data_IF_591327485337
#
_entry.id   IF_591327485337
#
_cell.length_a   1.000
_cell.length_b   1.000
_cell.length_c   1.000
_cell.angle_alpha   90.00
_cell.angle_beta   90.00
_cell.angle_gamma   90.00
#
_symmetry.space_group_name_H-M   'P 1'
#
loop_
_entity.id
_entity.type
_entity.pdbx_description
1 polymer ?
#
# COMPACT_ATOMS: atom_id res chain seq x y z
N UNK A 1 -32.42 -35.38 -31.96
CA UNK A 1 -32.22 -36.02 -34.28
C UNK A 1 -33.23 -34.76 -34.62
N UNK A 2 -32.24 -34.08 -35.08
CA UNK A 2 -33.08 -32.58 -35.97
C UNK A 2 -32.60 -33.15 -37.02
N UNK A 3 -33.93 -32.94 -37.71
CA UNK A 3 -34.37 -33.53 -39.00
C UNK A 3 -33.99 -32.95 -40.49
N UNK A 4 -33.08 -31.62 -40.33
CA UNK A 4 -32.71 -30.46 -41.60
C UNK A 4 -31.79 -30.59 -42.30
N UNK A 5 -31.04 -31.93 -42.39
CA UNK A 5 -29.97 -32.54 -43.29
C UNK A 5 -30.22 -32.77 -44.53
N UNK A 6 -31.42 -33.21 -44.83
CA UNK A 6 -31.56 -33.96 -46.01
C UNK A 6 -32.64 -33.33 -47.56
N UNK A 7 -32.54 -31.98 -47.29
CA UNK A 7 -32.61 -31.04 -48.07
C UNK A 7 -31.21 -30.62 -48.56
N UNK A 8 -31.45 -30.21 -49.94
CA UNK A 8 -30.65 -29.61 -50.97
C UNK A 8 -30.23 -27.87 -50.14
N UNK A 9 -28.98 -27.68 -49.38
CA UNK A 9 -28.68 -26.25 -49.19
C UNK A 9 -28.83 -25.15 -50.02
N UNK A 10 -30.08 -24.77 -49.77
CA UNK A 10 -30.22 -23.77 -50.91
C UNK A 10 -28.99 -22.61 -50.71
N UNK A 11 -28.09 -21.97 -51.79
CA UNK A 11 -26.70 -21.52 -51.35
C UNK A 11 -27.16 -20.18 -51.39
N UNK A 12 -28.35 -19.60 -51.30
CA UNK A 12 -28.21 -17.93 -50.63
C UNK A 12 -28.81 -18.06 -49.22
N UNK A 13 -28.79 -19.03 -48.62
CA UNK A 13 -28.95 -19.76 -47.30
C UNK A 13 -27.41 -19.95 -46.53
N UNK A 14 -26.52 -19.97 -47.18
CA UNK A 14 -25.47 -19.43 -46.42
C UNK A 14 -24.44 -18.73 -46.24
N UNK A 15 -25.23 -17.86 -46.51
CA UNK A 15 -24.96 -16.33 -46.38
C UNK A 15 -25.82 -15.66 -44.61
N UNK A 16 -26.43 -16.43 -44.26
CA UNK A 16 -26.67 -16.39 -43.34
C UNK A 16 -26.79 -16.98 -42.45
N UNK A 17 -25.88 -18.35 -42.44
CA UNK A 17 -25.05 -18.77 -41.49
C UNK A 17 -23.30 -18.29 -41.33
N UNK A 18 -23.37 -17.12 -42.07
CA UNK A 18 -22.06 -16.60 -42.16
C UNK A 18 -22.31 -15.44 -41.22
N UNK A 19 -23.47 -15.34 -41.08
CA UNK A 19 -23.68 -13.59 -39.90
C UNK A 19 -24.06 -14.43 -38.67
N UNK A 20 -22.83 -14.25 -37.93
CA UNK A 20 -22.88 -14.64 -36.65
C UNK A 20 -24.32 -14.03 -35.59
N UNK A 21 -24.95 -14.66 -35.13
CA UNK A 21 -26.14 -14.67 -34.25
C UNK A 21 -25.77 -12.86 -33.99
N UNK A 22 -26.64 -11.80 -34.25
CA UNK A 22 -26.99 -10.40 -33.90
C UNK A 22 -28.70 -11.40 -32.68
N UNK A 23 -27.84 -10.50 -31.42
CA UNK A 23 -29.14 -10.67 -30.63
C UNK A 23 -29.82 -9.36 -31.10
N UNK A 24 -31.41 -9.71 -30.94
CA UNK A 24 -32.00 -8.29 -30.95
C UNK A 24 -32.01 -6.89 -31.14
N UNK A 25 -30.87 -6.68 -30.05
CA UNK A 25 -30.34 -5.26 -29.61
C UNK A 25 -29.02 -4.96 -30.54
N UNK A 26 -28.82 -5.48 -31.71
CA UNK A 26 -27.54 -5.03 -32.48
C UNK A 26 -26.10 -5.08 -31.76
N UNK A 27 -25.93 -5.62 -30.78
CA UNK A 27 -24.86 -5.84 -29.80
C UNK A 27 -23.89 -7.31 -30.40
N UNK A 28 -22.74 -6.83 -31.32
CA UNK A 28 -21.94 -8.26 -31.66
C UNK A 28 -21.88 -8.58 -30.51
N UNK A 29 -21.89 -9.84 -29.81
CA UNK A 29 -21.85 -10.68 -29.08
C UNK A 29 -20.21 -11.19 -29.32
N UNK A 30 -19.28 -10.64 -28.78
CA UNK A 30 -17.79 -11.45 -28.65
C UNK A 30 -18.22 -12.77 -28.12
N UNK A 31 -18.16 -13.64 -28.83
CA UNK A 31 -17.77 -14.92 -28.49
C UNK A 31 -16.73 -15.35 -28.17
N UNK A 32 -15.48 -14.40 -27.92
CA UNK A 32 -13.91 -14.90 -27.76
C UNK A 32 -13.57 -13.07 -26.17
N UNK A 33 -13.97 -14.07 -25.09
CA UNK A 33 -13.27 -13.12 -24.12
C UNK A 33 -11.84 -13.67 -23.97
N UNK A 34 -11.25 -12.55 -25.04
CA UNK A 34 -9.25 -12.40 -24.75
C UNK A 34 -9.21 -12.34 -24.04
N UNK A 35 -8.50 -12.76 -22.60
CA UNK A 35 -8.36 -13.21 -21.89
C UNK A 35 -6.84 -12.85 -22.31
N UNK A 36 -6.28 -11.53 -21.72
CA UNK A 36 -4.38 -11.17 -21.80
C UNK A 36 -4.15 -12.18 -20.78
N UNK A 37 -2.98 -13.19 -20.85
CA UNK A 37 -2.61 -14.36 -19.98
C UNK A 37 -1.96 -13.46 -19.28
N UNK A 38 -1.92 -13.07 -17.90
CA UNK A 38 -0.90 -12.90 -17.42
C UNK A 38 0.46 -13.53 -17.37
N UNK A 39 1.59 -12.33 -17.22
CA UNK A 39 2.91 -12.79 -17.58
C UNK A 39 3.25 -13.71 -16.57
N UNK A 40 4.09 -15.01 -16.84
CA UNK A 40 4.67 -15.95 -16.37
C UNK A 40 5.88 -15.48 -15.35
N UNK A 41 5.82 -14.99 -14.23
CA UNK A 41 7.59 -14.78 -13.36
C UNK A 41 7.97 -16.03 -12.70
N UNK A 42 9.59 -16.45 -13.40
CA UNK A 42 9.84 -17.71 -12.90
C UNK A 42 11.77 -17.27 -12.22
N UNK A 43 12.18 -17.38 -11.63
CA UNK A 43 13.66 -16.95 -11.17
C UNK A 43 13.93 -18.13 -11.47
N UNK A 44 15.36 -18.35 -12.39
CA UNK A 44 16.33 -18.76 -12.84
C UNK A 44 16.91 -19.39 -11.41
N UNK A 45 18.12 -20.66 -11.36
CA UNK A 45 18.90 -20.59 -10.36
C UNK A 45 19.72 -19.73 -9.93
N UNK A 46 20.42 -18.87 -10.92
CA UNK A 46 21.09 -17.82 -10.95
C UNK A 46 20.59 -16.52 -10.46
N UNK A 47 19.52 -16.23 -9.71
CA UNK A 47 18.39 -15.61 -9.43
C UNK A 47 18.09 -14.12 -10.19
N UNK A 48 18.26 -14.99 -11.53
CA UNK A 48 17.83 -13.58 -12.63
C UNK A 48 15.76 -13.76 -13.01
N UNK A 49 15.42 -12.83 -13.07
CA UNK A 49 14.19 -13.07 -13.22
C UNK A 49 13.80 -13.01 -14.97
N UNK A 50 12.79 -14.60 -14.95
CA UNK A 50 12.41 -14.45 -16.44
C UNK A 50 10.62 -14.25 -16.67
N UNK A 51 10.67 -13.51 -17.34
CA UNK A 51 9.05 -13.12 -17.79
C UNK A 51 8.68 -13.92 -19.20
N UNK A 52 8.22 -15.31 -18.91
CA UNK A 52 8.04 -15.75 -20.27
C UNK A 52 8.69 -16.85 -20.93
N UNK A 53 9.53 -16.95 -20.45
CA UNK A 53 10.94 -17.73 -20.80
C UNK A 53 12.36 -16.21 -21.73
N UNK A 54 11.82 -15.63 -21.20
CA UNK A 54 12.44 -14.24 -21.85
C UNK A 54 13.60 -13.75 -20.37
N UNK A 55 14.99 -13.38 -20.28
CA UNK A 55 15.71 -12.99 -19.61
C UNK A 55 15.48 -11.72 -19.28
N UNK A 56 14.86 -11.18 -18.57
CA UNK A 56 14.82 -9.73 -18.37
C UNK A 56 16.15 -9.36 -18.16
N UNK A 57 16.60 -7.79 -18.97
CA UNK A 57 17.69 -7.24 -19.27
C UNK A 57 18.71 -7.44 -17.63
N UNK A 58 20.08 -7.48 -17.37
CA UNK A 58 20.22 -7.38 -15.89
C UNK A 58 19.91 -6.32 -14.80
N UNK A 59 19.19 -6.14 -14.35
CA UNK A 59 18.74 -5.14 -13.61
C UNK A 59 19.96 -4.65 -12.76
N UNK A 60 20.59 -3.31 -12.87
CA UNK A 60 21.60 -2.99 -11.53
C UNK A 60 20.55 -2.60 -10.44
N UNK A 61 21.35 -3.06 -9.41
CA UNK A 61 21.18 -2.88 -7.91
C UNK A 61 20.51 -1.56 -7.66
N UNK A 62 21.46 -0.73 -8.21
CA UNK A 62 20.26 1.07 -7.99
C UNK A 62 19.14 1.21 -8.56
N UNK A 63 18.90 0.59 -9.55
CA UNK A 63 17.55 0.48 -10.25
C UNK A 63 16.65 -0.78 -9.57
N UNK A 64 16.98 -1.55 -9.34
CA UNK A 64 16.06 -2.41 -7.93
C UNK A 64 15.59 -1.50 -6.98
N UNK A 65 16.60 -0.73 -5.96
CA UNK A 65 16.53 0.12 -5.05
C UNK A 65 15.66 1.46 -5.45
N UNK A 66 15.59 2.13 -6.18
CA UNK A 66 14.68 3.29 -7.22
C UNK A 66 13.85 2.42 -7.47
N UNK A 67 13.24 1.92 -7.97
CA UNK A 67 11.65 1.20 -8.26
C UNK A 67 11.33 0.54 -6.83
N UNK A 68 11.75 -0.02 -6.08
CA UNK A 68 11.35 -0.31 -4.39
C UNK A 68 11.18 0.85 -3.58
N UNK A 69 11.72 2.02 -3.64
CA UNK A 69 11.30 3.51 -2.86
C UNK A 69 10.20 4.08 -3.92
N UNK A 70 10.81 4.29 -5.18
CA UNK A 70 9.34 4.39 -5.76
C UNK A 70 7.91 4.20 -5.73
N UNK A 71 7.89 2.51 -5.49
CA UNK A 71 6.17 1.70 -5.42
C UNK A 71 6.11 2.16 -3.86
N UNK A 72 7.07 2.16 -2.85
CA UNK A 72 7.06 2.94 -1.54
C UNK A 72 6.11 3.99 -1.68
N UNK A 73 6.77 5.02 -1.82
CA UNK A 73 6.15 6.22 -1.90
C UNK A 73 4.61 6.17 -3.21
N UNK A 74 4.55 5.84 -4.01
CA UNK A 74 3.18 5.39 -4.84
C UNK A 74 2.29 4.54 -4.01
N UNK A 75 2.39 3.89 -3.54
CA UNK A 75 1.48 2.96 -2.51
C UNK A 75 1.21 4.27 -1.17
N UNK A 76 1.97 4.38 -0.82
CA UNK A 76 1.78 5.23 0.33
C UNK A 76 0.91 6.53 -0.23
N UNK A 77 1.27 7.16 -1.63
CA UNK A 77 0.52 8.11 -1.89
C UNK A 77 -1.12 7.06 -2.26
N UNK A 78 -1.33 6.37 -2.69
CA UNK A 78 -2.18 5.50 -3.37
C UNK A 78 -3.20 5.71 -1.93
N UNK A 79 -2.33 4.85 -0.49
CA UNK A 79 -3.01 4.75 0.36
C UNK A 79 -3.81 5.88 1.24
N UNK A 80 -2.66 6.98 1.18
CA UNK A 80 -3.41 7.99 1.16
C UNK A 80 -4.37 8.57 0.81
N UNK A 81 -4.87 8.60 -0.98
CA UNK A 81 -5.88 8.73 -1.82
C UNK A 81 -7.14 7.84 -1.23
N UNK A 82 -6.96 6.38 -1.05
CA UNK A 82 -7.68 5.97 -0.90
C UNK A 82 -8.19 5.42 0.26
N UNK A 83 -7.53 5.99 1.27
CA UNK A 83 -7.71 5.55 2.93
C UNK A 83 -8.84 6.13 3.67
N UNK A 84 -9.76 5.11 4.51
CA UNK A 84 -10.83 5.45 5.23
C UNK A 84 -10.37 6.62 6.24
N UNK A 85 -11.07 8.07 7.00
CA UNK A 85 -11.09 8.63 7.78
C UNK A 85 -10.00 8.31 9.05
N UNK A 86 -10.77 6.88 9.23
CA UNK A 86 -9.69 6.25 10.63
C UNK A 86 -8.54 6.42 10.22
N UNK A 87 -8.32 5.51 9.36
CA UNK A 87 -6.63 5.29 9.07
C UNK A 87 -5.37 6.40 8.40
N UNK A 88 -6.39 7.18 8.38
CA UNK A 88 -5.56 8.60 8.16
C UNK A 88 -5.52 8.90 9.42
N UNK A 89 -6.25 8.84 10.34
CA UNK A 89 -5.68 9.77 12.10
C UNK A 89 -5.12 8.92 12.64
N UNK A 90 -5.03 7.57 12.40
CA UNK A 90 -3.98 6.49 13.47
C UNK A 90 -3.01 6.74 12.50
N UNK A 91 -2.65 7.24 11.23
CA UNK A 91 -1.10 7.73 11.00
C UNK A 91 -0.74 9.26 11.33
N UNK A 92 -1.59 10.26 11.65
CA UNK A 92 -1.46 11.12 11.91
C UNK A 92 -0.90 11.04 13.59
N UNK A 93 -1.78 10.61 13.86
CA UNK A 93 -1.52 10.33 15.38
C UNK A 93 0.43 9.31 15.61
N UNK A 94 0.46 8.67 15.01
CA UNK A 94 1.78 8.02 15.07
C UNK A 94 2.74 8.79 14.43
N UNK A 95 2.09 9.59 13.64
CA UNK A 95 3.20 10.76 13.00
C UNK A 95 3.81 11.60 14.20
N UNK A 96 2.91 12.52 15.12
CA UNK A 96 2.84 13.28 15.76
C UNK A 96 3.62 12.41 17.07
N UNK A 97 2.97 11.35 17.48
CA UNK A 97 3.47 10.58 18.59
C UNK A 97 5.22 10.41 18.38
N UNK A 98 6.11 10.10 17.49
CA UNK A 98 7.12 9.82 17.26
C UNK A 98 8.04 11.23 16.91
N UNK A 99 7.16 12.18 16.31
CA UNK A 99 8.28 13.56 16.82
C UNK A 99 8.35 14.02 17.90
N UNK A 100 7.07 13.53 18.99
CA UNK A 100 6.82 14.37 20.14
C UNK A 100 8.19 13.11 20.96
N UNK A 101 8.08 12.15 20.46
CA UNK A 101 9.41 11.48 21.12
C UNK A 101 11.04 11.90 21.07
N UNK A 102 11.04 12.02 19.82
CA UNK A 102 12.17 12.88 19.15
C UNK A 102 12.41 14.02 19.82
N UNK A 103 11.54 15.10 19.78
CA UNK A 103 11.82 16.25 20.72
C UNK A 103 11.97 15.76 21.83
N UNK A 104 11.48 15.24 23.01
CA UNK A 104 11.21 14.59 24.54
C UNK A 104 12.99 14.36 24.58
N UNK A 105 13.03 13.56 23.49
CA UNK A 105 14.50 12.63 23.84
C UNK A 105 15.55 13.98 22.99
N UNK A 106 15.73 14.80 22.50
CA UNK A 106 16.15 15.71 22.06
C UNK A 106 16.77 16.57 22.99
N UNK A 107 15.70 17.14 23.77
CA UNK A 107 15.26 18.15 24.91
C UNK A 107 15.98 17.59 26.38
N UNK A 108 15.92 16.02 26.26
CA UNK A 108 16.44 15.46 27.76
C UNK A 108 18.05 15.77 27.57
N UNK A 109 18.47 15.08 26.05
CA UNK A 109 19.93 14.98 25.74
C UNK A 109 21.01 16.50 26.31
N UNK A 110 19.83 17.35 25.96
CA UNK A 110 20.25 19.27 26.00
C UNK A 110 19.91 19.48 27.51
N UNK A 111 19.05 19.24 28.11
CA UNK A 111 18.97 20.02 29.17
C UNK A 111 18.98 19.37 30.43
N UNK A 112 19.37 17.95 30.43
CA UNK A 112 18.78 17.09 31.38
C UNK A 112 18.94 17.43 32.40
N UNK A 113 20.84 17.97 32.76
CA UNK A 113 21.41 18.29 34.02
C UNK A 113 20.65 19.22 34.72
N UNK A 114 20.07 20.47 33.67
CA UNK A 114 19.32 21.91 33.89
C UNK A 114 18.01 21.36 34.48
N UNK A 115 17.48 19.92 34.06
CA UNK A 115 15.88 20.01 34.35
C UNK A 115 15.85 19.17 35.66
N UNK A 116 16.92 18.34 35.82
CA UNK A 116 17.05 17.46 37.15
C UNK A 116 17.41 18.48 38.08
N UNK A 117 18.50 19.53 38.29
CA UNK A 117 18.83 20.42 39.16
C UNK A 117 17.20 21.44 39.47
N UNK A 118 16.31 21.56 38.57
CA UNK A 118 15.50 22.42 38.78
C UNK A 118 14.64 21.66 39.50
N UNK A 119 14.14 20.41 39.12
CA UNK A 119 13.32 19.74 39.82
C UNK A 119 13.75 19.13 41.43
N UNK A 120 14.97 19.22 41.36
CA UNK A 120 15.68 19.33 42.85
C UNK A 120 15.57 20.34 43.86
N UNK A 121 15.58 21.22 43.14
CA UNK A 121 15.28 22.39 43.84
C UNK A 121 13.92 23.04 44.04
N UNK A 122 13.23 22.76 43.14
CA UNK A 122 11.39 22.57 43.15
C UNK A 122 11.23 21.54 44.58
N UNK A 123 12.18 20.19 44.43
CA UNK A 123 11.38 19.30 45.58
C UNK A 123 11.46 19.89 47.16
N UNK A 124 13.21 20.53 46.68
CA UNK A 124 13.67 20.90 48.37
C UNK A 124 12.46 22.02 48.42
N UNK A 125 12.43 23.08 47.76
CA UNK A 125 11.42 24.13 48.21
C UNK A 125 10.05 23.66 48.48
N UNK A 126 9.53 22.21 48.13
CA UNK A 126 7.80 21.82 48.37
C UNK A 126 8.74 20.93 50.02
N UNK A 127 9.81 20.71 50.07
CA UNK A 127 10.03 19.99 51.23
C UNK A 127 9.90 21.24 52.89
N UNK A 128 10.48 22.59 52.39
CA UNK A 128 10.73 23.41 53.37
C UNK A 128 9.40 24.24 53.77
N UNK A 129 8.06 23.95 52.65
CA UNK A 129 7.46 24.35 52.35
C UNK A 129 6.08 23.30 53.32
N UNK A 130 6.58 22.51 53.34
CA UNK A 130 5.37 21.38 54.40
C UNK A 130 6.35 21.57 55.58
N UNK A 131 7.58 21.36 55.70
CA UNK A 131 8.23 21.34 57.07
C UNK A 131 7.61 22.73 58.05
N UNK A 132 7.29 23.89 57.16
CA UNK A 132 6.45 25.20 57.60
C UNK A 132 5.17 24.87 58.08
N UNK A 133 4.52 24.05 57.15
CA UNK A 133 3.09 24.03 57.09
C UNK A 133 2.99 23.23 58.85
N UNK A 134 3.42 22.06 58.31
CA UNK A 134 3.98 21.20 59.94
C UNK A 134 4.76 21.36 60.71
N UNK A 135 5.16 22.68 61.76
CA UNK A 135 5.50 22.45 62.59
C UNK A 135 5.42 21.26 63.42
N UNK A 136 6.19 20.64 63.39
CA UNK A 136 6.54 19.59 64.54
C UNK A 136 6.59 20.55 66.28
N UNK A 137 5.34 20.94 66.17
CA UNK A 137 5.03 21.34 68.23
C UNK A 137 4.94 19.69 68.76
N UNK A 138 6.20 20.00 69.22
CA UNK A 138 6.23 18.80 70.74
C UNK A 138 5.47 19.61 71.95
#
# INVERSE_FOLDING_TARGET
MINIFNSPIDPSQLDEFAQGKQDENGVETKIFDVKKRKPQVTYGSDGRRMLDGIVEQQQESNTLWTTTISRGVANEWREEATGTRLQKTKRYIYKVSYDAQLLVRQTYRRHATAILIATNLTLFLLFLYICRLFPFNK
#
